data_IF_639620708387
#
_entry.id   IF_639620708387
#
_cell.length_a   1.000
_cell.length_b   1.000
_cell.length_c   1.000
_cell.angle_alpha   90.00
_cell.angle_beta   90.00
_cell.angle_gamma   90.00
#
_symmetry.space_group_name_H-M   'P 1'
#
loop_
_entity.id
_entity.type
_entity.pdbx_description
1 polymer ?
#
# COMPACT_ATOMS: atom_id res chain seq x y z
N UNK A 1 6.36 -5.44 0.61
CA UNK A 1 5.69 -4.73 1.62
C UNK A 1 5.65 -5.97 3.33
N UNK A 2 6.03 -6.84 3.31
CA UNK A 2 5.94 -7.52 4.23
C UNK A 2 4.62 -8.50 4.72
N UNK A 3 3.93 -8.67 3.65
CA UNK A 3 2.59 -9.88 3.28
C UNK A 3 3.64 -10.86 3.06
N UNK A 4 4.43 -11.22 1.76
CA UNK A 4 4.69 -12.28 1.37
C UNK A 4 3.80 -13.62 1.04
N UNK A 5 2.22 -13.61 0.86
CA UNK A 5 1.19 -13.69 0.97
C UNK A 5 0.43 -14.30 2.08
N UNK A 6 1.32 -15.23 2.88
CA UNK A 6 1.27 -15.38 4.61
C UNK A 6 1.84 -14.82 5.27
N UNK A 7 2.83 -14.04 5.43
CA UNK A 7 3.81 -13.87 6.12
C UNK A 7 3.45 -12.75 7.28
N UNK A 8 2.57 -11.73 7.37
CA UNK A 8 1.09 -11.37 7.85
C UNK A 8 0.95 -12.10 9.26
N UNK A 9 0.57 -13.46 8.91
CA UNK A 9 0.62 -14.58 10.01
C UNK A 9 1.13 -15.47 10.31
N UNK A 10 2.32 -15.72 9.85
CA UNK A 10 3.15 -16.40 9.90
C UNK A 10 4.41 -16.23 10.34
N UNK A 11 4.71 -14.99 10.11
CA UNK A 11 5.70 -13.79 10.48
C UNK A 11 5.55 -12.84 11.05
N UNK A 12 4.61 -12.54 11.75
CA UNK A 12 4.60 -11.19 12.25
C UNK A 12 5.06 -10.27 12.27
N UNK A 13 6.04 -10.12 12.99
CA UNK A 13 6.92 -9.27 13.67
C UNK A 13 7.63 -8.89 12.50
N UNK A 14 8.16 -9.59 11.79
CA UNK A 14 9.29 -9.35 10.61
C UNK A 14 8.11 -8.66 9.43
N UNK A 15 7.13 -9.08 8.76
CA UNK A 15 6.22 -8.26 8.47
C UNK A 15 5.57 -7.09 8.89
N UNK A 16 5.57 -6.93 10.17
CA UNK A 16 5.32 -5.44 11.03
C UNK A 16 6.24 -4.68 10.42
N UNK A 17 7.62 -4.89 10.77
CA UNK A 17 8.72 -4.35 10.41
C UNK A 17 9.27 -3.92 9.39
N UNK A 18 8.36 -4.77 8.09
CA UNK A 18 8.51 -4.26 6.78
C UNK A 18 7.79 -3.85 6.29
N UNK A 19 6.86 -3.69 6.76
CA UNK A 19 5.63 -2.76 6.62
C UNK A 19 5.80 -1.18 6.98
N UNK A 20 6.14 -1.32 8.11
CA UNK A 20 6.44 0.38 8.72
C UNK A 20 7.52 0.84 8.05
N UNK A 21 8.82 0.41 7.77
CA UNK A 21 9.72 0.85 6.48
C UNK A 21 9.42 1.15 5.19
N UNK A 22 8.61 0.19 4.67
CA UNK A 22 7.77 0.71 3.35
C UNK A 22 6.85 1.65 3.58
N UNK A 23 5.56 1.97 4.86
CA UNK A 23 4.95 3.05 4.56
C UNK A 23 5.67 4.57 4.84
N UNK A 24 6.49 4.49 5.81
CA UNK A 24 7.35 5.34 5.85
C UNK A 24 7.89 5.68 4.61
N UNK A 25 8.88 5.26 3.85
CA UNK A 25 9.04 5.90 2.49
C UNK A 25 8.41 6.49 1.82
N UNK A 26 7.12 5.80 1.74
CA UNK A 26 5.60 6.41 0.74
C UNK A 26 5.75 7.39 1.52
N UNK A 27 5.47 7.89 2.90
CA UNK A 27 5.29 9.08 3.26
C UNK A 27 6.25 10.17 3.17
N UNK A 28 7.58 9.61 3.05
CA UNK A 28 8.82 10.31 3.05
C UNK A 28 9.06 10.99 1.31
N UNK A 29 8.12 9.63 0.63
CA UNK A 29 8.51 10.34 -0.74
C UNK A 29 7.24 11.52 -1.30
N UNK A 30 6.54 11.99 -0.49
CA UNK A 30 5.48 13.17 -0.82
C UNK A 30 4.27 12.53 -1.99
N UNK A 31 4.48 11.15 -1.90
CA UNK A 31 3.20 10.59 -3.09
C UNK A 31 2.05 10.90 -2.23
N UNK A 32 0.94 11.29 -3.24
CA UNK A 32 -0.57 11.24 -3.00
C UNK A 32 -0.97 9.69 -3.54
N UNK A 33 -0.68 8.69 -4.45
CA UNK A 33 -0.83 7.94 -5.05
C UNK A 33 0.33 6.68 -4.85
N UNK A 34 0.26 5.79 -3.93
CA UNK A 34 0.85 4.19 -4.80
C UNK A 34 0.49 3.26 -5.57
N UNK A 35 0.58 3.26 -6.47
CA UNK A 35 0.07 1.94 -7.46
C UNK A 35 1.04 0.72 -6.75
N UNK A 36 0.40 -0.32 -6.56
CA UNK A 36 1.05 -2.13 -6.72
C UNK A 36 -0.26 -2.74 -7.66
N UNK A 37 0.48 -3.66 -8.08
CA UNK A 37 -0.28 -5.22 -9.10
C UNK A 37 -0.29 -6.30 -8.15
N UNK A 38 0.10 -6.02 -6.80
CA UNK A 38 0.29 -7.18 -5.59
C UNK A 38 -1.17 -7.09 -4.83
N UNK A 39 -2.26 -7.92 -4.89
CA UNK A 39 -3.10 -7.28 -3.60
C UNK A 39 -2.97 -7.67 -2.42
N UNK A 40 -2.00 -8.69 -1.55
CA UNK A 40 -1.48 -8.90 -0.34
C UNK A 40 -0.99 -7.68 0.20
N UNK A 41 0.43 -6.91 -0.91
CA UNK A 41 0.56 -5.58 -0.68
C UNK A 41 -0.08 -4.66 -0.62
N UNK A 42 -1.04 -4.40 -1.37
CA UNK A 42 -2.21 -3.65 -1.54
C UNK A 42 -3.11 -3.52 0.38
N UNK A 43 -3.06 -4.48 0.34
CA UNK A 43 -3.85 -4.54 1.90
C UNK A 43 -3.08 -4.15 3.11
N UNK A 44 -2.27 -4.52 2.82
CA UNK A 44 -0.75 -4.33 3.69
C UNK A 44 -0.05 -3.33 3.72
N UNK A 45 -0.29 -2.45 2.69
CA UNK A 45 0.44 -0.64 2.50
C UNK A 45 -1.31 -0.54 3.06
N UNK A 46 -2.29 -0.69 2.49
CA UNK A 46 -3.07 0.17 3.17
C UNK A 46 -3.30 0.54 4.70
N UNK A 47 -3.37 -0.63 5.53
CA UNK A 47 -3.32 -0.89 6.53
C UNK A 47 -2.21 -0.38 7.65
N UNK A 48 -1.25 -0.40 7.04
CA UNK A 48 0.02 0.40 7.24
C UNK A 48 -0.37 2.00 7.40
N UNK A 49 -0.67 2.55 6.32
CA UNK A 49 -1.23 4.09 6.27
C UNK A 49 -1.83 4.48 6.93
N UNK A 50 -3.33 3.36 7.14
CA UNK A 50 -4.55 3.85 8.36
C UNK A 50 -3.61 3.68 9.51
N UNK A 51 -2.92 2.82 9.87
CA UNK A 51 -2.06 2.78 11.29
C UNK A 51 -0.91 4.29 11.31
N UNK A 52 -0.55 4.94 10.50
CA UNK A 52 0.80 6.09 10.59
C UNK A 52 -0.66 7.17 10.71
N UNK A 53 -1.82 7.25 10.38
CA UNK A 53 -2.94 8.71 10.07
C UNK A 53 -2.40 8.93 8.80
N UNK A 54 -1.88 8.23 7.57
CA UNK A 54 -1.90 8.93 6.30
C UNK A 54 -2.73 8.60 5.32
N UNK A 55 -3.60 8.64 5.99
CA UNK A 55 -5.31 8.96 5.33
C UNK A 55 -5.57 9.85 3.95
N UNK A 56 -4.41 10.55 3.51
CA UNK A 56 -4.10 11.55 2.55
C UNK A 56 -3.95 10.62 1.30
N UNK A 57 -3.04 9.33 1.25
CA UNK A 57 -2.44 8.53 0.27
C UNK A 57 -3.08 7.50 0.39
N UNK A 58 -3.32 7.07 -1.26
CA UNK A 58 -3.84 6.67 -1.91
C UNK A 58 -3.45 5.27 -2.32
N UNK A 59 -3.87 4.12 -1.63
CA UNK A 59 -2.99 2.83 -2.32
C UNK A 59 -3.87 2.32 -3.10
N UNK A 60 -3.93 2.25 -4.20
CA UNK A 60 -4.51 1.58 -5.38
C UNK A 60 -4.32 0.02 -6.39
N UNK A 61 -4.43 -0.79 -6.43
CA UNK A 61 -4.28 -1.98 -7.68
C UNK A 61 -4.04 -0.74 -8.68
N UNK A 62 -3.34 -1.60 -9.49
CA UNK A 62 -2.87 -1.08 -10.98
C UNK A 62 -4.48 -1.04 -12.12
N UNK A 63 -5.40 -1.98 -11.80
CA UNK A 63 -6.52 -2.00 -12.33
C UNK A 63 -7.40 -1.05 -12.19
N UNK A 64 -7.45 -0.30 -10.89
CA UNK A 64 -8.23 0.69 -10.47
C UNK A 64 -7.71 1.92 -10.77
N UNK A 65 -6.15 1.76 -10.66
CA UNK A 65 -5.96 3.05 -11.36
C UNK A 65 -6.00 3.39 -12.44
N UNK A 66 -5.82 2.23 -13.68
CA UNK A 66 -6.10 2.52 -15.11
C UNK A 66 -7.83 3.01 -15.15
N UNK A 67 -8.52 2.36 -14.35
CA UNK A 67 -9.75 2.72 -14.84
C UNK A 67 -10.24 4.07 -14.35
N UNK A 68 -9.72 4.69 -13.16
CA UNK A 68 -10.00 6.03 -12.88
C UNK A 68 -9.35 7.13 -13.26
N UNK A 69 -8.16 6.71 -13.93
CA UNK A 69 -7.52 7.45 -15.28
C UNK A 69 -8.67 7.41 -16.40
N UNK A 70 -9.11 6.03 -17.07
CA UNK A 70 -9.72 6.03 -18.38
C UNK A 70 -10.97 6.92 -18.33
N UNK A 71 -11.20 7.07 -16.84
CA UNK A 71 -12.98 8.05 -17.14
C UNK A 71 -12.77 9.53 -17.00
N UNK A 72 -11.66 9.81 -17.07
CA UNK A 72 -11.26 11.10 -17.34
C UNK A 72 -11.73 11.47 -18.95
N UNK A 73 -11.70 10.76 -19.81
CA UNK A 73 -11.61 11.00 -20.91
C UNK A 73 -13.01 11.10 -21.93
N UNK A 74 -14.14 10.53 -20.95
CA UNK A 74 -15.70 10.82 -21.76
C UNK A 74 -16.22 12.02 -21.35
#
# INVERSE_FOLDING_TARGET
CGSAGSYNLTEPEMASRLQRRKVQNIIDSGADVVVTTNPGCLLQIQTGLRKAGAHHIRALHIADYLLEAGTVDD
#
